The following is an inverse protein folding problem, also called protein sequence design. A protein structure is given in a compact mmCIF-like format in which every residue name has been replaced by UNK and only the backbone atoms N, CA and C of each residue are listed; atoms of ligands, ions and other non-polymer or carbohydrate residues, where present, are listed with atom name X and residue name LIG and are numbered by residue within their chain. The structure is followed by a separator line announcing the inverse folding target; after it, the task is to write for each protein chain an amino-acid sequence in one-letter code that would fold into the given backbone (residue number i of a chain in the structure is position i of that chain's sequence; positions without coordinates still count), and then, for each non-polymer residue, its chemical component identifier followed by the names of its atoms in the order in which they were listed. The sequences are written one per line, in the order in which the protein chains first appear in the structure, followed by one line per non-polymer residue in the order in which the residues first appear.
data_IF_257100313269
#
_entry.id   IF_257100313269
#
_cell.length_a   1.000
_cell.length_b   1.000
_cell.length_c   1.000
_cell.angle_alpha   90.00
_cell.angle_beta   90.00
_cell.angle_gamma   90.00
#
_symmetry.space_group_name_H-M   'P 1'
#
loop_
_entity.id
_entity.type
_entity.pdbx_description
1 polymer ?
#
# COMPACT_ATOMS: atom_id res chain seq x y z
N UNK A 1 5.75 -17.55 1.80
CA UNK A 1 5.19 -18.65 2.42
C UNK A 1 4.66 -17.90 3.70
N UNK A 2 3.80 -19.12 4.44
CA UNK A 2 3.75 -18.96 5.61
C UNK A 2 4.62 -19.29 6.72
N UNK A 3 5.61 -20.32 6.20
CA UNK A 3 6.62 -20.40 7.30
C UNK A 3 7.85 -19.49 7.36
N UNK A 4 7.86 -18.44 6.69
CA UNK A 4 8.50 -17.11 6.67
C UNK A 4 8.02 -15.89 7.60
N UNK A 5 6.50 -16.27 8.18
CA UNK A 5 5.90 -15.18 8.42
C UNK A 5 5.08 -15.58 9.94
N UNK A 6 5.88 -16.93 10.28
CA UNK A 6 4.66 -17.73 11.23
C UNK A 6 5.43 -17.88 12.74
N UNK A 7 6.67 -16.81 12.57
CA UNK A 7 7.56 -16.55 13.85
C UNK A 7 7.09 -15.84 15.09
N UNK A 8 5.87 -14.87 15.00
CA UNK A 8 5.18 -13.96 15.81
C UNK A 8 6.52 -12.53 15.59
N UNK A 9 7.12 -12.65 14.44
CA UNK A 9 7.74 -11.11 14.00
C UNK A 9 7.14 -10.29 13.39
N UNK A 10 7.25 -8.60 13.12
CA UNK A 10 7.13 -8.28 12.05
C UNK A 10 7.72 -8.46 10.86
N UNK A 11 6.83 -8.98 9.40
CA UNK A 11 7.67 -9.61 8.65
C UNK A 11 7.07 -7.97 7.51
N UNK A 12 7.87 -6.80 7.26
CA UNK A 12 7.27 -5.41 6.54
C UNK A 12 7.73 -6.38 5.08
N UNK A 13 7.05 -5.72 3.84
CA UNK A 13 6.75 -5.80 2.87
C UNK A 13 6.32 -4.35 2.12
N UNK A 14 6.70 -3.76 1.05
CA UNK A 14 6.91 -3.00 0.68
C UNK A 14 6.63 -3.45 -0.90
N UNK A 15 5.11 -2.62 -1.55
CA UNK A 15 4.41 -2.73 -2.69
C UNK A 15 4.42 -1.11 -3.48
N UNK A 16 5.11 -1.13 -4.42
CA UNK A 16 4.85 -0.26 -5.35
C UNK A 16 3.90 -0.22 -6.33
N UNK A 17 3.36 1.05 -5.84
CA UNK A 17 1.78 1.19 -6.68
C UNK A 17 2.32 1.64 -8.18
N UNK A 18 1.62 2.04 -9.47
CA UNK A 18 1.60 1.69 -10.65
C UNK A 18 2.33 3.82 -10.97
N UNK A 19 1.83 4.73 -9.95
CA UNK A 19 2.59 6.06 -10.07
C UNK A 19 3.62 6.08 -8.83
N UNK A 20 4.63 5.37 -8.37
CA UNK A 20 5.63 5.66 -7.35
C UNK A 20 5.14 4.97 -5.96
N UNK A 21 4.06 4.95 -5.71
CA UNK A 21 3.58 5.47 -4.04
C UNK A 21 4.25 4.06 -3.50
N UNK A 22 4.95 3.96 -2.46
CA UNK A 22 5.30 3.10 -1.46
C UNK A 22 4.37 3.09 -0.61
N UNK A 23 3.32 1.67 -0.62
CA UNK A 23 2.41 1.20 0.10
C UNK A 23 3.44 -0.39 1.19
N UNK A 24 3.55 -0.07 2.51
CA UNK A 24 4.13 -0.27 3.43
C UNK A 24 3.18 -1.93 3.82
N UNK A 25 3.47 -2.72 4.27
CA UNK A 25 2.30 -3.49 5.01
C UNK A 25 3.02 -4.68 5.98
N UNK A 26 2.73 -5.37 6.75
CA UNK A 26 3.48 -6.56 6.93
C UNK A 26 2.54 -7.46 7.84
N UNK A 27 2.86 -8.62 7.73
CA UNK A 27 2.14 -9.82 8.18
C UNK A 27 2.56 -10.25 9.79
N UNK A 28 2.31 -10.81 10.43
CA UNK A 28 2.22 -11.24 11.74
C UNK A 28 1.53 -12.12 12.27
N UNK A 29 2.24 -13.30 12.76
CA UNK A 29 1.18 -14.12 13.40
C UNK A 29 0.92 -13.49 14.69
N UNK A 30 -0.29 -13.92 15.20
CA UNK A 30 -0.64 -13.45 16.54
C UNK A 30 -0.88 -14.38 17.86
N UNK A 31 -0.37 -15.51 17.33
CA UNK A 31 -0.71 -16.37 18.51
C UNK A 31 0.96 -17.99 17.95
N UNK A 32 1.49 -18.00 19.17
CA UNK A 32 2.80 -18.70 18.59
C UNK A 32 2.42 -20.02 18.89
N UNK A 33 1.30 -20.50 19.65
CA UNK A 33 1.10 -21.99 19.26
C UNK A 33 -0.19 -22.53 18.03
N UNK A 34 -0.67 -21.43 17.47
CA UNK A 34 -1.52 -21.19 16.74
C UNK A 34 -1.34 -20.49 15.01
N UNK A 35 -1.24 -20.77 14.18
CA UNK A 35 -1.26 -20.19 12.76
C UNK A 35 -2.69 -19.11 13.10
N UNK A 36 -2.43 -17.88 13.50
CA UNK A 36 -3.31 -16.94 13.27
C UNK A 36 -2.92 -15.29 12.62
N UNK A 37 -2.79 -15.17 11.54
CA UNK A 37 -2.15 -14.27 10.53
C UNK A 37 -2.94 -13.27 10.72
N UNK A 38 -2.46 -11.99 10.76
CA UNK A 38 -2.33 -10.46 10.27
C UNK A 38 -1.71 -10.17 9.53
N UNK A 39 -2.51 -10.01 8.19
CA UNK A 39 -2.21 -8.46 7.44
C UNK A 39 -2.59 -7.33 7.44
N UNK A 40 -1.67 -6.10 7.26
CA UNK A 40 -2.10 -4.84 7.87
C UNK A 40 -1.50 -3.70 7.38
N UNK A 41 -1.56 -2.70 7.02
CA UNK A 41 -1.17 -1.54 6.48
C UNK A 41 0.34 -1.20 7.75
N UNK A 42 1.27 -0.71 7.27
CA UNK A 42 2.26 0.20 7.93
C UNK A 42 1.53 1.20 8.30
N UNK A 43 0.63 1.63 9.16
CA UNK A 43 -0.03 2.92 9.00
C UNK A 43 -1.31 2.81 10.27
N UNK A 44 -1.51 3.72 11.02
CA UNK A 44 -2.69 4.11 11.50
C UNK A 44 -3.65 5.19 10.93
N UNK A 45 -5.05 5.27 11.45
CA UNK A 45 -5.68 6.37 11.25
C UNK A 45 -5.51 7.35 11.72
N UNK A 46 -4.62 7.68 13.22
CA UNK A 46 -4.18 8.61 13.92
C UNK A 46 -3.13 9.35 13.61
N UNK A 47 -1.93 8.25 13.17
CA UNK A 47 -0.28 8.60 12.90
C UNK A 47 0.13 8.68 11.60
N UNK A 48 -0.81 8.41 10.77
CA UNK A 48 -0.81 7.78 9.15
C UNK A 48 0.54 6.61 9.13
N UNK A 49 1.48 7.37 8.40
CA UNK A 49 2.39 6.20 7.81
C UNK A 49 4.01 6.11 8.57
N UNK A 50 3.62 6.64 9.70
CA UNK A 50 5.14 6.77 10.36
C UNK A 50 5.63 4.89 10.88
N UNK A 51 4.38 4.20 10.85
CA UNK A 51 4.76 2.55 11.05
C UNK A 51 4.79 2.35 11.95
N UNK A 52 5.21 1.36 12.12
CA UNK A 52 5.66 0.12 13.26
C UNK A 52 6.99 -0.39 13.43
N UNK A 53 7.50 -0.65 15.00
CA UNK A 53 8.38 -1.62 15.41
C UNK A 53 8.22 -2.44 16.68
N UNK A 54 9.06 -3.86 16.69
CA UNK A 54 8.95 -4.72 17.44
C UNK A 54 9.81 -3.94 18.87
N UNK A 55 8.82 -4.33 20.36
CA UNK A 55 10.14 -4.15 21.01
C UNK A 55 9.62 -5.29 22.04
N UNK A 56 10.68 -6.33 22.49
CA UNK A 56 10.21 -7.41 22.77
C UNK A 56 9.05 -8.55 22.20
N UNK A 57 8.12 -9.02 22.61
CA UNK A 57 6.93 -9.34 22.11
C UNK A 57 5.85 -8.45 22.06
N UNK A 58 5.55 -7.04 21.84
CA UNK A 58 4.64 -5.95 21.76
C UNK A 58 5.51 -5.39 20.20
N UNK A 59 4.28 -4.50 19.64
CA UNK A 59 3.85 -3.54 18.41
C UNK A 59 4.04 -2.48 18.78
N UNK A 60 5.05 -1.40 18.71
CA UNK A 60 4.91 -0.02 18.65
C UNK A 60 4.77 0.61 18.17
N UNK A 61 3.51 1.67 17.96
CA UNK A 61 3.72 2.88 16.86
C UNK A 61 4.54 3.54 17.09
N UNK A 62 5.08 3.83 15.91
CA UNK A 62 6.26 5.16 15.97
C UNK A 62 5.89 6.45 15.90
N UNK A 63 4.69 6.60 15.42
CA UNK A 63 3.85 7.86 15.69
C UNK A 63 3.95 8.27 17.12
N UNK A 64 3.25 7.33 17.68
CA UNK A 64 2.73 8.27 19.35
C UNK A 64 3.14 7.09 20.21
N UNK A 65 3.75 6.25 20.24
CA UNK A 65 5.06 5.26 21.06
C UNK A 65 3.62 4.26 21.92
N UNK A 66 2.97 4.45 21.43
CA UNK A 66 1.75 3.49 22.28
C UNK A 66 2.07 1.61 21.59
N UNK A 67 2.16 0.69 22.87
CA UNK A 67 2.96 -0.35 22.99
C UNK A 67 1.37 -1.54 22.96
N UNK A 68 1.28 -2.31 21.63
CA UNK A 68 0.16 -2.83 21.45
C UNK A 68 0.59 -4.44 21.68
N UNK A 69 -0.45 -5.10 22.40
CA UNK A 69 0.01 -6.27 22.25
C UNK A 69 -0.18 -7.19 21.06
N UNK A 70 0.54 -8.25 20.53
CA UNK A 70 0.68 -8.68 19.20
C UNK A 70 -1.08 -9.41 19.07
N UNK A 71 -1.65 -10.05 19.62
CA UNK A 71 -2.90 -10.99 19.56
C UNK A 71 -4.12 -9.64 18.77
N UNK A 72 -3.89 -8.63 19.54
CA UNK A 72 -4.60 -7.03 18.87
C UNK A 72 -4.31 -6.89 18.09
N UNK A 73 -3.08 -7.21 17.12
CA UNK A 73 -2.95 -6.46 15.79
C UNK A 73 -3.70 -7.01 14.91
N UNK A 74 -4.55 -5.93 14.02
CA UNK A 74 -5.45 -5.46 12.82
C UNK A 74 -6.56 -6.14 13.83
N UNK A 75 -7.40 -5.35 15.01
CA UNK A 75 -8.16 -5.26 15.20
C UNK A 75 -8.47 -3.54 14.51
N UNK A 76 -9.73 -3.12 14.29
CA UNK A 76 -9.89 -1.97 14.01
C UNK A 76 -10.02 -0.82 15.15
N UNK A 77 -9.53 0.39 14.72
CA UNK A 77 -9.92 1.34 15.84
C UNK A 77 -8.28 1.77 16.15
N UNK A 78 -8.11 3.18 16.57
CA UNK A 78 -6.42 3.62 17.76
C UNK A 78 -5.47 3.57 16.97
N UNK A 79 -4.78 3.71 17.51
CA UNK A 79 -3.22 3.66 16.80
C UNK A 79 -3.00 2.09 16.31
N UNK A 80 -4.14 1.07 16.59
CA UNK A 80 -3.99 -0.08 15.51
C UNK A 80 -3.90 0.02 14.07
N UNK A 81 -2.86 -0.77 13.69
CA UNK A 81 -2.50 -1.03 11.69
C UNK A 81 -3.92 -1.26 11.34
N UNK A 82 -4.23 -0.43 10.07
CA UNK A 82 -5.42 -0.71 9.53
C UNK A 82 -5.44 -2.06 8.59
N UNK A 83 -6.41 -2.73 8.99
CA UNK A 83 -5.82 -4.17 8.51
C UNK A 83 -6.53 -4.08 6.82
N UNK A 84 -5.60 -5.13 6.07
CA UNK A 84 -6.13 -5.42 4.74
C UNK A 84 -6.92 -6.15 4.62
N UNK A 85 -8.11 -6.03 4.04
CA UNK A 85 -9.10 -6.74 3.97
C UNK A 85 -9.34 -7.76 2.74
N UNK A 86 -8.71 -7.45 1.82
CA UNK A 86 -8.44 -9.19 0.64
C UNK A 86 -7.23 -9.48 0.47
N UNK A 87 -7.40 -10.76 1.91
CA UNK A 87 -6.10 -11.66 1.90
C UNK A 87 -6.92 -12.62 1.86
N UNK A 88 -6.16 -13.88 1.28
CA UNK A 88 -6.31 -15.37 1.66
C UNK A 88 -5.07 -16.18 2.31
N UNK A 89 -5.42 -16.97 3.29
CA UNK A 89 -4.84 -18.58 3.49
C UNK A 89 -4.92 -19.16 2.66
N UNK A 90 -3.53 -19.95 2.28
CA UNK A 90 -3.45 -21.57 1.95
C UNK A 90 -2.88 -22.07 3.13
N UNK A 91 -2.52 -23.89 3.02
CA UNK A 91 -1.84 -24.73 3.48
C UNK A 91 -0.35 -23.76 4.11
N UNK A 92 0.18 -23.25 2.48
CA UNK A 92 1.49 -23.00 2.58
C UNK A 92 1.69 -21.46 2.39
N UNK A 93 0.81 -20.69 2.07
CA UNK A 93 0.86 -19.27 1.82
C UNK A 93 -0.25 -18.07 2.31
N UNK A 94 0.35 -17.34 2.16
CA UNK A 94 -0.48 -16.12 2.54
C UNK A 94 -0.61 -15.08 1.25
N UNK A 95 -1.50 -15.34 0.81
CA UNK A 95 -1.72 -14.55 -0.99
C UNK A 95 -2.45 -13.31 -0.37
N UNK A 96 -2.20 -11.62 -0.51
CA UNK A 96 -2.45 -10.46 -0.28
C UNK A 96 -2.83 -9.95 -1.96
N UNK A 97 -4.29 -10.17 -2.41
CA UNK A 97 -4.51 -9.32 -3.70
C UNK A 97 -3.98 -7.62 -3.99
N UNK A 98 -4.08 -7.29 -5.39
CA UNK A 98 -3.33 -5.96 -5.33
C UNK A 98 -4.74 -4.89 -5.12
N UNK A 99 -6.10 -5.16 -4.94
CA UNK A 99 -7.07 -4.54 -4.91
C UNK A 99 -7.05 -4.56 -3.05
N UNK A 100 -6.50 -5.37 -2.53
CA UNK A 100 -6.56 -5.25 -0.79
C UNK A 100 -5.42 -3.65 -0.83
N UNK A 101 -4.24 -4.00 -1.44
CA UNK A 101 -3.20 -3.17 -1.31
C UNK A 101 -3.77 -1.86 -1.68
N UNK A 102 -3.88 -1.76 -2.63
CA UNK A 102 -4.97 -0.45 -3.21
C UNK A 102 -5.36 0.25 -2.68
N UNK A 103 -6.59 0.07 -1.60
CA UNK A 103 -7.15 0.35 -0.45
C UNK A 103 -6.25 1.23 0.20
N UNK A 104 -5.14 0.86 0.43
CA UNK A 104 -3.95 1.35 1.46
C UNK A 104 -3.19 2.38 1.01
N UNK A 105 -3.52 3.20 -0.57
CA UNK A 105 -2.79 3.97 -1.30
C UNK A 105 -3.15 5.59 -0.55
N UNK A 106 -3.92 5.28 0.15
CA UNK A 106 -3.99 6.97 0.83
C UNK A 106 -3.60 7.05 2.28
N UNK A 107 -3.06 5.89 2.27
CA UNK A 107 -2.38 6.21 3.96
C UNK A 107 -0.74 6.52 3.79
N UNK A 108 -0.37 6.50 2.07
CA UNK A 108 1.00 6.43 2.19
C UNK A 108 1.13 7.53 1.58
N UNK A 109 2.21 8.45 1.76
CA UNK A 109 2.74 9.85 0.91
C UNK A 109 4.22 9.48 0.32
N UNK A 110 5.10 8.94 0.95
CA UNK A 110 6.39 8.32 0.07
C UNK A 110 6.22 7.86 -1.20
N UNK A 111 7.03 8.76 -2.19
CA UNK A 111 7.09 8.30 -3.91
C UNK A 111 8.25 7.82 -4.17
N UNK A 112 8.25 6.44 -4.70
CA UNK A 112 9.65 6.19 -5.26
C UNK A 112 10.15 6.45 -6.70
N UNK A 113 10.87 7.24 -7.12
CA UNK A 113 10.98 7.22 -9.08
C UNK A 113 11.08 6.21 -9.77
N UNK A 114 9.79 6.24 -10.63
CA UNK A 114 10.01 4.86 -11.35
C UNK A 114 9.56 5.40 -12.83
N UNK A 115 9.96 5.00 -13.88
CA UNK A 115 9.54 5.12 -15.30
C UNK A 115 7.85 5.06 -15.67
N UNK A 116 7.44 6.28 -16.35
CA UNK A 116 5.95 5.83 -16.58
C UNK A 116 5.73 6.95 -18.00
N UNK A 117 4.47 6.19 -18.48
CA UNK A 117 4.30 6.60 -19.71
C UNK A 117 3.23 7.27 -19.91
N UNK A 118 3.52 8.73 -20.90
CA UNK A 118 2.35 9.64 -21.12
C UNK A 118 1.15 8.64 -22.00
N UNK A 119 0.07 9.02 -21.17
CA UNK A 119 -1.05 7.78 -21.75
C UNK A 119 -1.52 8.18 -23.45
N UNK A 120 -1.30 9.65 -23.66
CA UNK A 120 -1.54 10.35 -25.20
C UNK A 120 -0.33 9.91 -26.01
N UNK A 121 0.96 10.40 -25.49
CA UNK A 121 2.23 10.53 -26.49
C UNK A 121 2.97 8.61 -26.49
N UNK A 122 2.76 8.34 -25.39
CA UNK A 122 3.48 6.77 -24.63
C UNK A 122 5.10 7.30 -24.65
N UNK A 123 5.42 8.85 -24.50
CA UNK A 123 6.73 8.98 -24.06
C UNK A 123 6.67 8.37 -22.72
N UNK A 124 7.59 8.06 -22.46
CA UNK A 124 8.34 7.54 -21.34
C UNK A 124 9.34 8.45 -20.89
N UNK A 125 9.11 8.59 -18.91
CA UNK A 125 9.71 9.38 -18.41
C UNK A 125 9.87 8.93 -16.72
N UNK A 126 10.15 9.92 -15.88
CA UNK A 126 10.22 9.61 -14.84
C UNK A 126 9.05 9.97 -14.10
N UNK A 127 8.17 9.38 -13.30
CA UNK A 127 7.25 10.15 -12.12
C UNK A 127 7.22 11.55 -11.51
N UNK A 128 8.69 11.59 -11.14
CA UNK A 128 9.09 12.85 -10.33
C UNK A 128 9.77 13.81 -11.28
N UNK A 129 9.81 13.47 -12.28
CA UNK A 129 10.05 14.79 -13.29
C UNK A 129 8.86 15.43 -14.33
N UNK A 130 7.94 15.33 -13.72
CA UNK A 130 6.99 15.99 -14.53
C UNK A 130 5.97 16.52 -13.45
N UNK A 131 5.99 18.05 -13.75
CA UNK A 131 4.59 18.47 -13.00
C UNK A 131 3.30 18.42 -13.38
N UNK A 132 2.77 17.85 -14.44
CA UNK A 132 1.46 17.24 -15.14
C UNK A 132 1.05 16.03 -14.87
N UNK A 133 0.46 16.19 -13.65
CA UNK A 133 -0.23 14.88 -12.95
C UNK A 133 -1.87 15.23 -13.07
N UNK A 134 -2.61 13.90 -13.29
CA UNK A 134 -4.03 13.69 -13.09
C UNK A 134 -4.48 12.83 -12.19
N UNK A 135 -5.26 12.99 -11.32
CA UNK A 135 -6.01 11.30 -10.88
C UNK A 135 -7.24 11.28 -11.22
N UNK A 136 -7.26 10.14 -11.57
CA UNK A 136 -8.43 9.40 -12.22
C UNK A 136 -8.58 7.94 -11.68
N UNK A 137 -9.88 7.86 -11.16
CA UNK A 137 -10.03 6.52 -10.60
C UNK A 137 -9.29 6.47 -9.65
N UNK A 138 -8.80 6.93 -8.78
CA UNK A 138 -7.79 6.51 -7.69
C UNK A 138 -6.27 5.96 -8.32
N UNK A 139 -5.95 6.65 -9.37
CA UNK A 139 -4.84 6.49 -9.98
C UNK A 139 -4.36 7.44 -10.45
N UNK A 140 -2.62 7.75 -10.25
CA UNK A 140 -2.26 8.46 -11.01
C UNK A 140 -1.88 8.49 -11.94
N UNK A 141 -1.80 9.47 -13.31
CA UNK A 141 -1.22 9.66 -14.49
C UNK A 141 -0.29 10.42 -14.65
N UNK A 142 0.18 10.14 -15.63
CA UNK A 142 1.42 11.45 -15.66
C UNK A 142 1.77 12.03 -17.20
N UNK A 143 2.08 12.97 -17.41
CA UNK A 143 1.92 14.09 -19.17
C UNK A 143 2.87 14.61 -18.76
N UNK A 144 3.46 14.33 -20.22
CA UNK A 144 4.58 15.19 -20.52
C UNK A 144 4.39 16.58 -21.09
N UNK A 145 3.22 17.23 -21.61
CA UNK A 145 2.50 18.18 -21.50
C UNK A 145 1.34 18.67 -20.73
N UNK A 146 1.06 20.10 -20.40
CA UNK A 146 -0.10 20.56 -20.02
C UNK A 146 -1.54 20.01 -21.16
N UNK A 147 -1.11 19.82 -22.51
CA UNK A 147 -2.25 19.91 -23.26
C UNK A 147 -2.61 18.20 -23.57
N UNK A 148 -1.90 17.53 -23.37
CA UNK A 148 -2.11 15.92 -23.06
C UNK A 148 -2.56 15.44 -21.57
N UNK A 149 -2.06 16.50 -20.97
CA UNK A 149 -3.21 16.63 -19.75
C UNK A 149 -4.90 16.74 -19.59
N UNK A 150 -4.95 18.12 -20.11
CA UNK A 150 -6.25 18.51 -20.76
C UNK A 150 -6.56 17.49 -21.72
N UNK A 151 -6.08 16.80 -22.49
CA UNK A 151 -6.80 15.99 -23.46
C UNK A 151 -7.31 14.62 -22.94
N UNK A 152 -6.60 14.22 -21.78
CA UNK A 152 -6.69 12.95 -21.08
C UNK A 152 -7.84 13.15 -20.04
N UNK A 153 -8.09 14.32 -19.26
CA UNK A 153 -8.83 14.68 -18.40
C UNK A 153 -10.27 14.90 -18.73
N UNK A 154 -10.28 15.45 -20.16
CA UNK A 154 -11.91 15.84 -20.86
C UNK A 154 -12.18 14.65 -21.20
N UNK A 155 -11.34 13.67 -21.23
CA UNK A 155 -11.81 11.95 -22.27
C UNK A 155 -11.56 10.66 -21.95
N UNK A 156 -10.73 10.64 -20.51
CA UNK A 156 -10.07 9.84 -19.80
C UNK A 156 -10.25 8.38 -20.58
N UNK A 157 -11.45 7.50 -20.57
CA UNK A 157 -11.94 6.20 -21.11
C UNK A 157 -11.29 5.97 -22.47
N UNK A 158 -11.25 7.16 -23.19
CA UNK A 158 -10.58 6.73 -24.70
C UNK A 158 -9.34 6.49 -24.65
N UNK A 159 -8.46 6.46 -24.07
CA UNK A 159 -7.30 6.40 -23.49
C UNK A 159 -6.77 5.41 -22.98
N UNK A 160 -7.69 4.79 -22.22
CA UNK A 160 -7.65 3.96 -21.63
C UNK A 160 -8.23 2.25 -21.67
N UNK A 161 -8.71 2.49 -22.63
CA UNK A 161 -8.80 1.16 -23.48
C UNK A 161 -10.16 0.43 -23.08
N UNK A 162 -11.00 1.78 -22.33
CA UNK A 162 -12.58 1.10 -21.94
C UNK A 162 -13.57 1.74 -22.39
N UNK A 163 -13.21 2.01 -23.85
CA UNK A 163 -14.76 2.84 -24.82
C UNK A 163 -14.47 1.93 -26.28
N UNK A 164 -15.05 0.83 -25.94
CA UNK A 164 -15.89 -0.44 -27.03
C UNK A 164 -17.23 -1.00 -26.33
#
# INVERSE_FOLDING_TARGET
PIEQVKDGKLHRIVWIADDGKAVRFFVINRQPDKLSLAAVFDACLLCGDQGYVMEGNQVVCVGCGVHMFIPSIGKPGGCNPVPIEDWQQTETEILINRTGLEEGLNLFSTIVEIDVKDPISGTQMKNTKTEHKYNYEGKTYFFESEKNLDLFRDNPEKYLGKGE
#
